data_IF_405984795742
#
_entry.id   IF_405984795742
#
_cell.length_a   1.000
_cell.length_b   1.000
_cell.length_c   1.000
_cell.angle_alpha   90.00
_cell.angle_beta   90.00
_cell.angle_gamma   90.00
#
_symmetry.space_group_name_H-M   'P 1'
#
loop_
_entity.id
_entity.type
_entity.pdbx_description
1 polymer ?
#
# COMPACT_ATOMS: atom_id res chain seq x y z
N UNK A 1 -14.96 47.92 14.05
CA UNK A 1 -14.18 47.10 14.94
C UNK A 1 -12.99 46.00 14.38
N UNK A 2 -13.90 45.20 13.98
CA UNK A 2 -13.06 43.88 13.06
C UNK A 2 -12.00 44.45 12.45
N UNK A 3 -11.72 45.53 12.09
CA UNK A 3 -10.36 45.35 10.94
C UNK A 3 -9.00 46.29 11.71
N UNK A 4 -9.34 46.71 12.76
CA UNK A 4 -8.45 47.35 13.68
C UNK A 4 -7.76 45.99 14.60
N UNK A 5 -8.63 45.79 15.00
CA UNK A 5 -7.94 44.07 15.87
C UNK A 5 -7.47 42.92 14.68
N UNK A 6 -7.61 42.78 13.70
CA UNK A 6 -6.53 41.78 12.69
C UNK A 6 -5.62 42.85 12.27
N UNK A 7 -5.23 43.86 12.46
CA UNK A 7 -4.19 44.85 11.96
C UNK A 7 -3.53 45.10 13.31
N UNK A 8 -3.83 44.83 14.47
CA UNK A 8 -2.76 44.80 15.80
C UNK A 8 -2.44 43.34 15.66
N UNK A 9 -2.92 42.30 15.39
CA UNK A 9 -2.64 41.12 15.45
C UNK A 9 -1.70 40.91 14.34
N UNK A 10 -1.62 40.79 13.43
CA UNK A 10 -0.72 40.81 12.34
C UNK A 10 0.47 42.04 12.15
N UNK A 11 0.41 42.89 12.92
CA UNK A 11 1.75 44.22 13.55
C UNK A 11 2.34 43.36 14.83
N UNK A 12 1.58 42.63 15.69
CA UNK A 12 2.44 42.20 16.74
C UNK A 12 3.32 40.42 16.43
N UNK A 13 2.72 40.00 15.37
CA UNK A 13 2.93 38.84 14.52
C UNK A 13 4.50 39.38 14.03
N UNK A 14 4.56 40.62 13.47
CA UNK A 14 5.83 41.09 12.71
C UNK A 14 6.59 41.47 13.55
N UNK A 15 6.54 41.88 15.14
CA UNK A 15 7.13 41.58 15.73
C UNK A 15 8.10 40.41 16.40
N UNK A 16 7.42 39.40 16.05
CA UNK A 16 7.82 38.01 16.94
C UNK A 16 7.61 36.96 16.14
N UNK A 17 7.94 37.35 14.51
CA UNK A 17 8.24 36.78 13.27
C UNK A 17 8.58 35.21 13.28
N UNK A 18 9.96 35.34 13.62
CA UNK A 18 10.91 34.30 13.88
C UNK A 18 9.92 32.71 14.85
N UNK A 19 9.58 33.49 16.13
CA UNK A 19 8.66 32.54 17.34
C UNK A 19 7.63 32.18 16.50
N UNK A 20 6.56 33.02 16.09
CA UNK A 20 5.59 32.10 15.11
C UNK A 20 5.94 31.24 14.62
N UNK A 21 6.71 31.28 13.01
CA UNK A 21 6.92 30.47 12.60
C UNK A 21 7.33 29.60 13.33
N UNK A 22 8.31 29.05 14.48
CA UNK A 22 8.39 28.03 14.97
C UNK A 22 7.74 27.02 14.88
N UNK A 23 6.82 27.72 16.07
CA UNK A 23 5.51 27.48 16.30
C UNK A 23 4.61 26.93 15.03
N UNK A 24 4.55 27.21 14.61
CA UNK A 24 4.12 26.84 13.34
C UNK A 24 4.36 25.65 12.17
N UNK A 25 5.65 25.73 11.97
CA UNK A 25 6.12 24.75 11.93
C UNK A 25 5.98 23.24 12.86
N UNK A 26 6.18 23.36 14.08
CA UNK A 26 6.38 22.46 14.85
C UNK A 26 5.20 21.37 14.55
N UNK A 27 3.26 22.44 15.13
CA UNK A 27 2.06 22.39 14.88
C UNK A 27 2.04 21.11 13.19
N UNK A 28 2.69 22.55 12.21
CA UNK A 28 2.83 21.39 10.69
C UNK A 28 3.54 20.07 10.09
N UNK A 29 4.34 20.09 11.07
CA UNK A 29 4.81 18.83 11.25
C UNK A 29 4.42 17.90 12.43
N UNK A 30 4.16 17.62 13.45
CA UNK A 30 3.06 16.73 13.75
C UNK A 30 1.54 16.57 13.13
N UNK A 31 1.05 17.34 12.56
CA UNK A 31 -0.06 17.02 11.46
C UNK A 31 0.36 16.16 10.43
N UNK A 32 1.79 17.11 9.51
CA UNK A 32 2.02 15.90 8.78
C UNK A 32 2.42 14.52 8.96
N UNK A 33 3.08 13.99 9.85
CA UNK A 33 3.51 13.12 10.49
C UNK A 33 2.01 12.29 10.71
N UNK A 34 1.12 12.68 11.34
CA UNK A 34 -0.27 11.84 11.50
C UNK A 34 -0.97 11.89 10.04
N UNK A 35 -1.13 13.10 9.24
CA UNK A 35 -1.61 12.62 8.19
C UNK A 35 -1.20 11.78 7.39
N UNK A 36 0.49 11.54 6.89
CA UNK A 36 1.63 10.94 6.77
C UNK A 36 0.83 9.44 6.59
N UNK A 37 0.81 9.54 8.04
CA UNK A 37 1.08 7.93 8.59
C UNK A 37 -0.61 7.14 8.05
N UNK A 38 -1.53 7.98 8.01
CA UNK A 38 -2.65 7.45 8.06
C UNK A 38 -2.83 7.38 6.23
N UNK A 39 -2.65 8.06 4.91
CA UNK A 39 -2.78 7.94 4.01
C UNK A 39 -1.77 6.92 3.84
N UNK A 40 -0.39 6.67 4.08
CA UNK A 40 0.12 5.49 3.09
C UNK A 40 0.05 4.63 2.94
N UNK A 41 -1.23 4.16 4.12
CA UNK A 41 -1.70 2.70 3.75
C UNK A 41 -2.75 1.95 2.96
N UNK A 42 -3.60 3.56 2.67
CA UNK A 42 -4.68 3.15 1.88
C UNK A 42 -3.59 3.51 0.37
N UNK A 43 -2.62 4.84 -0.07
CA UNK A 43 -1.74 4.62 -1.17
C UNK A 43 -0.98 3.69 -1.58
N UNK A 44 -0.51 2.79 -0.45
CA UNK A 44 0.11 1.10 -0.67
C UNK A 44 -0.94 0.71 -1.54
N UNK A 45 -2.16 0.50 -1.14
CA UNK A 45 -3.20 -0.90 -1.45
C UNK A 45 -3.71 -0.53 -2.51
N UNK A 46 -4.16 0.71 -2.49
CA UNK A 46 -4.12 1.09 -4.16
C UNK A 46 -3.23 1.05 -5.02
N UNK A 47 -1.95 1.41 -5.25
CA UNK A 47 -0.71 1.39 -5.91
C UNK A 47 -0.60 -0.69 -6.40
N UNK A 48 -0.92 -0.85 -5.06
CA UNK A 48 -0.69 -2.26 -4.91
C UNK A 48 -1.73 -3.23 -5.54
N UNK A 49 -2.92 -2.69 -5.57
CA UNK A 49 -4.48 -3.11 -6.46
C UNK A 49 -4.27 -3.02 -7.70
N UNK A 50 -3.87 -1.64 -8.53
CA UNK A 50 -3.45 -0.97 -9.71
C UNK A 50 -2.67 -1.98 -10.15
N UNK A 51 -1.48 -2.31 -9.31
CA UNK A 51 -0.15 -2.93 -10.12
C UNK A 51 -0.73 -4.45 -10.61
N UNK A 52 -1.52 -5.20 -9.96
CA UNK A 52 -2.60 -6.41 -9.90
C UNK A 52 -3.01 -6.26 -10.99
N UNK A 53 -4.29 -5.47 -11.01
CA UNK A 53 -4.98 -5.08 -12.45
C UNK A 53 -4.48 -4.77 -13.63
N UNK A 54 -2.99 -4.32 -13.76
CA UNK A 54 -2.62 -3.98 -15.06
C UNK A 54 -1.73 -5.00 -15.26
N UNK A 55 -1.10 -5.59 -14.84
CA UNK A 55 -0.75 -7.21 -15.13
C UNK A 55 -1.82 -8.87 -15.25
N UNK A 56 -3.05 -8.26 -14.90
CA UNK A 56 -3.87 -9.08 -14.97
C UNK A 56 -3.65 -10.14 -13.71
N UNK A 57 -3.05 -10.18 -13.23
CA UNK A 57 -3.35 -10.93 -11.87
C UNK A 57 -3.84 -11.42 -11.11
N UNK A 58 -4.08 -12.68 -10.69
CA UNK A 58 -4.80 -13.25 -9.72
C UNK A 58 -5.11 -12.96 -8.66
N UNK A 59 -6.40 -12.64 -8.23
CA UNK A 59 -6.96 -12.04 -7.10
C UNK A 59 -7.11 -12.89 -5.50
N UNK A 60 -6.88 -14.05 -6.20
CA UNK A 60 -6.91 -15.41 -5.26
C UNK A 60 -6.12 -16.22 -5.76
N UNK A 61 -5.13 -17.18 -4.51
CA UNK A 61 -4.66 -18.21 -5.10
C UNK A 61 -4.50 -19.18 -4.30
N UNK A 62 -4.98 -20.67 -5.25
CA UNK A 62 -5.20 -21.27 -3.50
C UNK A 62 -4.16 -22.94 -4.35
N UNK A 63 -3.12 -23.12 -3.22
CA UNK A 63 -2.01 -24.20 -3.44
C UNK A 63 -2.22 -25.25 -2.68
N UNK A 64 -2.03 -26.33 -3.62
CA UNK A 64 -2.44 -27.86 -2.59
C UNK A 64 -1.27 -29.01 -3.28
N UNK A 65 -1.11 -29.48 -2.40
CA UNK A 65 0.12 -30.89 -2.29
C UNK A 65 -0.02 -31.71 -3.30
N UNK A 66 -1.40 -32.43 -3.13
CA UNK A 66 -1.69 -33.18 -4.05
C UNK A 66 -2.41 -32.76 -5.43
N UNK A 67 -2.48 -31.74 -5.68
CA UNK A 67 -2.86 -31.41 -6.67
C UNK A 67 -4.31 -31.33 -7.05
N UNK A 68 -4.81 -30.54 -8.13
CA UNK A 68 -6.52 -30.44 -8.27
C UNK A 68 -6.83 -31.47 -9.40
N UNK A 69 -8.21 -32.18 -9.16
CA UNK A 69 -8.72 -33.02 -9.95
C UNK A 69 -9.23 -32.35 -11.11
N UNK A 70 -10.19 -33.21 -11.87
CA UNK A 70 -11.19 -32.65 -13.12
C UNK A 70 -12.64 -32.29 -12.77
N UNK A 71 -12.87 -32.95 -11.36
CA UNK A 71 -14.26 -32.66 -10.78
C UNK A 71 -13.98 -31.36 -9.90
N UNK A 72 -12.66 -30.82 -9.47
CA UNK A 72 -12.26 -29.98 -8.41
C UNK A 72 -12.66 -28.63 -9.24
N UNK A 73 -11.78 -28.50 -10.65
CA UNK A 73 -12.05 -27.80 -11.94
C UNK A 73 -12.95 -27.54 -12.03
N UNK A 74 -14.03 -28.78 -12.44
CA UNK A 74 -15.21 -28.07 -12.88
C UNK A 74 -15.81 -27.60 -12.05
N UNK A 75 -15.69 -27.56 -10.59
CA UNK A 75 -16.33 -27.85 -9.48
C UNK A 75 -16.07 -25.59 -9.20
N UNK A 76 -14.84 -25.53 -9.32
CA UNK A 76 -14.49 -24.28 -9.51
C UNK A 76 -15.19 -23.20 -10.30
N UNK A 77 -14.40 -23.59 -12.03
CA UNK A 77 -14.96 -23.01 -12.75
C UNK A 77 -16.77 -22.90 -13.15
N UNK A 78 -17.27 -23.17 -12.28
CA UNK A 78 -19.00 -23.21 -12.28
C UNK A 78 -18.97 -22.67 -10.95
N UNK A 79 -18.35 -21.57 -10.56
CA UNK A 79 -18.96 -21.19 -9.42
C UNK A 79 -19.22 -19.42 -9.82
N UNK A 80 -20.12 -19.11 -9.78
CA UNK A 80 -20.54 -17.76 -9.97
C UNK A 80 -19.99 -16.55 -10.05
N UNK A 81 -19.36 -16.52 -9.10
CA UNK A 81 -17.57 -15.74 -8.51
C UNK A 81 -16.92 -15.61 -9.19
N UNK A 82 -16.11 -16.91 -9.50
CA UNK A 82 -15.27 -17.22 -10.57
C UNK A 82 -15.21 -16.74 -11.95
N UNK A 83 -14.22 -15.31 -12.36
CA UNK A 83 -14.47 -14.91 -13.98
C UNK A 83 -13.61 -16.14 -14.54
N UNK A 84 -12.85 -16.69 -14.11
CA UNK A 84 -11.43 -16.91 -14.51
C UNK A 84 -10.77 -17.65 -13.46
N UNK A 85 -10.52 -19.05 -14.04
CA UNK A 85 -9.30 -19.73 -13.46
C UNK A 85 -8.26 -20.44 -14.52
N UNK A 86 -7.11 -20.14 -13.30
CA UNK A 86 -5.36 -20.87 -13.94
C UNK A 86 -5.25 -21.78 -13.49
N UNK A 87 -4.79 -22.99 -13.84
CA UNK A 87 -4.22 -24.03 -12.89
C UNK A 87 -2.30 -24.25 -13.34
N UNK A 88 -1.41 -23.81 -12.64
CA UNK A 88 -0.15 -24.22 -12.36
C UNK A 88 0.38 -25.08 -11.47
N UNK A 89 1.42 -26.06 -11.47
CA UNK A 89 2.12 -27.10 -11.32
C UNK A 89 3.32 -26.28 -10.98
N UNK A 90 3.59 -26.27 -9.53
CA UNK A 90 5.01 -25.68 -9.11
C UNK A 90 6.29 -26.95 -8.55
N UNK A 91 6.89 -27.38 -9.18
CA UNK A 91 8.00 -27.84 -8.42
C UNK A 91 9.65 -27.75 -8.19
N UNK A 92 9.80 -27.63 -7.38
CA UNK A 92 11.17 -27.30 -6.86
C UNK A 92 12.38 -28.24 -7.64
N UNK A 93 13.07 -27.64 -8.32
CA UNK A 93 14.37 -28.53 -8.62
C UNK A 93 15.91 -28.08 -8.15
N UNK A 94 16.42 -28.90 -7.85
CA UNK A 94 17.59 -28.47 -7.11
C UNK A 94 18.84 -28.73 -8.63
N UNK A 95 19.37 -27.50 -8.93
CA UNK A 95 20.68 -27.34 -10.04
C UNK A 95 21.43 -27.86 -9.61
N UNK A 96 22.39 -28.14 -10.44
CA UNK A 96 23.72 -28.80 -10.06
C UNK A 96 24.69 -28.10 -9.39
N UNK A 97 24.31 -26.58 -10.04
CA UNK A 97 25.74 -25.90 -9.35
C UNK A 97 25.52 -25.59 -7.69
N UNK A 98 24.30 -26.08 -7.41
CA UNK A 98 24.51 -25.58 -5.80
C UNK A 98 25.15 -26.48 -4.98
N UNK A 99 26.03 -27.18 -5.56
CA UNK A 99 26.91 -28.27 -4.51
C UNK A 99 28.30 -27.85 -4.34
N UNK A 100 28.42 -26.28 -4.66
CA UNK A 100 29.74 -25.70 -4.71
C UNK A 100 30.05 -24.90 -3.69
N UNK A 101 29.08 -24.41 -2.88
CA UNK A 101 29.19 -23.10 -1.64
C UNK A 101 29.07 -23.46 -0.63
N UNK A 102 29.23 -24.84 0.12
CA UNK A 102 29.35 -25.18 1.45
C UNK A 102 30.73 -25.51 1.45
N UNK A 103 31.52 -25.01 2.38
CA UNK A 103 33.18 -25.19 3.31
C UNK A 103 32.01 -25.24 4.51
#
# INVERSE_FOLDING_TARGET
MHKILRKNIFREFRGSFPRFISIAILLALGAFVLIGLKVTGDDMRATGNQYFRQHKMADAQVTSTVGFNNSDRKYIERMKHVKQAEYSIYRDALTADSKKRSG
#
